data_IF_040239794804
#
_entry.id   IF_040239794804
#
_cell.length_a   1.000
_cell.length_b   1.000
_cell.length_c   1.000
_cell.angle_alpha   90.00
_cell.angle_beta   90.00
_cell.angle_gamma   90.00
#
_symmetry.space_group_name_H-M   'P 1'
#
loop_
_entity.id
_entity.type
_entity.pdbx_description
1 polymer ?
#
# COMPACT_ATOMS: atom_id res chain seq x y z
N UNK A 1 11.68 32.66 -3.87
CA UNK A 1 10.17 31.81 -3.26
C UNK A 1 10.64 31.37 -1.77
N UNK A 2 9.38 31.41 -1.15
CA UNK A 2 9.73 30.94 0.15
C UNK A 2 9.24 29.01 0.26
N UNK A 3 10.29 28.31 0.99
CA UNK A 3 10.23 27.38 1.44
C UNK A 3 8.80 26.70 1.59
N UNK A 4 8.41 25.87 0.57
CA UNK A 4 7.02 25.24 1.10
C UNK A 4 7.28 23.60 1.86
N UNK A 5 7.12 23.91 3.52
CA UNK A 5 7.16 22.38 3.77
C UNK A 5 6.69 21.23 3.09
N UNK A 6 7.22 20.03 3.43
CA UNK A 6 6.09 19.46 2.70
C UNK A 6 5.57 18.61 4.02
N UNK A 7 4.12 19.27 3.86
CA UNK A 7 3.44 18.13 4.24
C UNK A 7 3.04 16.81 4.06
N UNK A 8 3.79 16.23 4.81
CA UNK A 8 3.15 14.99 4.37
C UNK A 8 2.10 14.07 5.81
N UNK A 9 0.80 13.67 4.78
CA UNK A 9 -0.37 13.29 6.38
C UNK A 9 0.63 12.39 7.12
N UNK A 10 0.17 12.56 8.11
CA UNK A 10 0.68 11.68 9.36
C UNK A 10 0.65 10.45 9.30
N UNK A 11 1.92 9.67 9.11
CA UNK A 11 1.00 7.64 9.14
C UNK A 11 2.11 7.43 10.47
N UNK A 12 0.71 6.48 10.81
CA UNK A 12 1.22 5.19 11.84
C UNK A 12 1.64 4.06 11.65
N UNK A 13 2.71 3.35 11.63
CA UNK A 13 3.27 2.27 11.64
C UNK A 13 2.61 1.31 12.79
N UNK A 14 2.11 0.16 12.32
CA UNK A 14 1.15 -1.50 11.84
C UNK A 14 2.07 -2.36 11.56
N UNK A 15 2.30 -3.45 12.67
CA UNK A 15 3.27 -4.30 12.26
C UNK A 15 2.09 -5.75 12.17
N UNK A 16 2.16 -6.33 10.97
CA UNK A 16 1.43 -7.68 10.61
C UNK A 16 2.21 -8.71 10.16
N UNK A 17 2.26 -9.85 10.17
CA UNK A 17 3.06 -10.87 9.61
C UNK A 17 2.37 -11.33 8.79
N UNK A 18 2.90 -12.17 7.42
CA UNK A 18 2.86 -12.35 6.09
C UNK A 18 3.08 -13.79 6.41
N UNK A 19 2.27 -15.07 5.51
CA UNK A 19 3.38 -16.38 5.42
C UNK A 19 4.13 -15.89 4.58
N UNK A 20 4.96 -16.88 4.47
CA UNK A 20 6.17 -16.75 3.75
C UNK A 20 6.25 -16.95 2.44
N UNK A 21 5.14 -17.75 1.94
CA UNK A 21 4.55 -18.26 0.45
C UNK A 21 4.35 -16.91 -0.06
N UNK A 22 3.29 -15.91 0.63
CA UNK A 22 2.88 -15.06 0.73
C UNK A 22 3.87 -13.56 -0.16
N UNK A 23 4.98 -13.79 0.77
CA UNK A 23 6.21 -13.02 0.88
C UNK A 23 6.87 -13.08 -0.42
N UNK A 24 7.32 -14.82 -0.79
CA UNK A 24 7.99 -14.97 -1.88
C UNK A 24 7.20 -14.35 -3.59
N UNK A 25 6.05 -14.58 -3.15
CA UNK A 25 5.08 -14.09 -4.63
C UNK A 25 4.91 -12.60 -4.37
N UNK A 26 4.96 -11.83 -3.13
CA UNK A 26 4.87 -10.33 -3.02
C UNK A 26 6.40 -9.95 -3.97
N UNK A 27 7.26 -10.54 -3.23
CA UNK A 27 8.58 -10.06 -3.93
C UNK A 27 8.95 -10.57 -5.53
N UNK A 28 8.92 -11.64 -5.71
CA UNK A 28 8.54 -11.87 -7.04
C UNK A 28 7.79 -10.90 -8.13
N UNK A 29 6.75 -10.84 -7.64
CA UNK A 29 5.91 -9.54 -8.72
C UNK A 29 6.17 -8.36 -8.27
N UNK A 30 6.82 -7.69 -7.63
CA UNK A 30 7.77 -6.63 -7.57
C UNK A 30 9.38 -6.73 -7.95
N UNK A 31 9.58 -7.58 -8.26
CA UNK A 31 11.26 -7.88 -8.74
C UNK A 31 11.36 -6.74 -9.87
N UNK A 32 12.39 -6.24 -10.06
CA UNK A 32 12.51 -5.25 -11.33
C UNK A 32 11.65 -4.27 -11.40
N UNK A 33 10.56 -4.15 -10.73
CA UNK A 33 10.06 -2.45 -10.91
C UNK A 33 10.65 -2.03 -9.39
N UNK A 34 10.86 -0.55 -10.41
CA UNK A 34 10.90 0.26 -8.81
C UNK A 34 9.85 0.61 -7.85
N UNK A 35 9.72 -0.34 -7.14
CA UNK A 35 8.85 -0.20 -5.86
C UNK A 35 9.54 -1.35 -5.05
N UNK A 36 8.92 -0.72 -3.71
CA UNK A 36 9.21 -0.94 -2.17
C UNK A 36 8.03 -1.76 -1.65
N UNK A 37 8.25 -3.01 -1.38
CA UNK A 37 7.44 -3.96 -0.77
C UNK A 37 6.00 -3.18 0.41
N UNK A 38 6.75 -1.90 1.33
CA UNK A 38 5.76 -1.47 1.63
C UNK A 38 4.85 -0.37 0.88
N UNK A 39 5.27 0.28 -0.15
CA UNK A 39 4.50 1.42 -1.46
C UNK A 39 3.72 -0.22 -1.81
N UNK A 40 3.57 -1.35 -2.28
CA UNK A 40 3.26 -2.37 -2.82
C UNK A 40 1.47 -2.72 -1.62
N UNK A 41 1.96 -2.67 -0.53
CA UNK A 41 1.28 -3.36 0.89
C UNK A 41 -0.23 -2.00 0.63
N UNK A 42 0.63 -0.86 0.71
CA UNK A 42 -0.26 0.43 0.81
C UNK A 42 -1.59 0.53 -0.21
N UNK A 43 -0.58 -0.08 -1.52
CA UNK A 43 -1.75 0.16 -2.95
C UNK A 43 -2.85 -1.11 -2.71
N UNK A 44 -2.33 -2.41 -2.56
CA UNK A 44 -3.16 -3.02 -2.59
C UNK A 44 -4.36 -3.13 -1.35
N UNK A 45 -3.68 -2.50 -0.58
CA UNK A 45 -4.75 -2.27 0.98
C UNK A 45 -5.99 -1.00 0.44
N UNK A 46 -5.19 -0.22 -0.79
CA UNK A 46 -5.98 1.26 -1.09
C UNK A 46 -6.87 0.65 -2.05
N UNK A 47 -6.40 -0.37 -2.58
CA UNK A 47 -7.39 -0.93 -3.96
C UNK A 47 -8.46 -1.69 -2.90
N UNK A 48 -8.33 -2.66 -2.08
CA UNK A 48 -9.16 -3.47 -1.95
C UNK A 48 -10.16 -2.68 -0.84
N UNK A 49 -9.74 -1.36 -0.05
CA UNK A 49 -10.76 -0.47 0.23
C UNK A 49 -11.49 0.51 -0.66
N UNK A 50 -11.31 0.73 -1.79
CA UNK A 50 -11.95 1.51 -2.78
C UNK A 50 -12.91 0.17 -3.94
N UNK A 51 -12.68 -1.16 -3.35
CA UNK A 51 -13.55 -2.17 -4.20
C UNK A 51 -14.67 -2.59 -2.89
N UNK A 52 -14.55 -2.09 -1.51
CA UNK A 52 -15.31 -2.44 -0.45
C UNK A 52 -16.11 -0.99 -0.50
N UNK A 53 -15.85 0.24 -0.80
CA UNK A 53 -16.75 1.17 -1.24
C UNK A 53 -17.82 1.00 -2.06
N UNK A 54 -16.90 0.82 -3.12
CA UNK A 54 -18.08 0.68 -4.64
C UNK A 54 -19.04 -0.32 -4.26
N UNK A 55 -18.76 -1.37 -3.83
CA UNK A 55 -19.46 -2.20 -3.11
C UNK A 55 -20.73 -1.62 -2.49
N UNK A 56 -20.18 -0.67 -1.56
CA UNK A 56 -21.45 -0.41 -0.49
C UNK A 56 -22.08 0.60 -1.06
N UNK A 57 -21.71 1.74 -2.38
CA UNK A 57 -22.48 2.38 -2.73
C UNK A 57 -23.44 1.75 -4.01
N UNK A 58 -22.84 0.32 -4.58
CA UNK A 58 -23.94 0.32 -5.90
C UNK A 58 -24.98 -0.83 -4.74
N UNK A 59 -24.89 -0.69 -3.44
CA UNK A 59 -25.97 -1.01 -2.31
C UNK A 59 -27.76 -0.39 -2.20
#
# INVERSE_FOLDING_TARGET
MPFKIPNVPPTTNKSVRFPNDMLEEIEDAIRGKDCTFSAFVVAAVRAALDDLKEQENDR
#
